data_IF_606996417614
#
_entry.id   IF_606996417614
#
_cell.length_a   1.000
_cell.length_b   1.000
_cell.length_c   1.000
_cell.angle_alpha   90.00
_cell.angle_beta   90.00
_cell.angle_gamma   90.00
#
_symmetry.space_group_name_H-M   'P 1'
#
loop_
_entity.id
_entity.type
_entity.pdbx_description
1 polymer ?
#
# COMPACT_ATOMS: atom_id res chain seq x y z
N UNK A 1 -2.88 23.78 -28.16
CA UNK A 1 -1.54 22.35 -27.29
C UNK A 1 -1.63 23.16 -26.16
N UNK A 2 -2.12 22.23 -25.06
CA UNK A 2 -1.22 22.75 -23.39
C UNK A 2 -0.11 22.27 -23.11
N UNK A 3 0.20 23.76 -23.16
CA UNK A 3 1.67 23.71 -22.48
C UNK A 3 1.62 23.12 -20.97
N UNK A 4 2.35 22.56 -20.63
CA UNK A 4 2.45 22.20 -19.42
C UNK A 4 3.69 22.10 -18.29
N UNK A 5 4.18 22.94 -18.65
CA UNK A 5 5.54 23.68 -17.90
C UNK A 5 5.05 23.95 -16.59
N UNK A 6 5.24 23.54 -15.49
CA UNK A 6 4.87 23.92 -14.30
C UNK A 6 6.30 24.21 -13.76
N UNK A 7 5.95 25.44 -12.79
CA UNK A 7 7.22 26.08 -12.17
C UNK A 7 8.04 24.53 -10.92
N UNK A 8 9.27 24.79 -11.16
CA UNK A 8 10.00 24.19 -10.41
C UNK A 8 9.76 23.67 -8.96
N UNK A 9 9.15 25.41 -8.50
CA UNK A 9 8.69 25.26 -7.31
C UNK A 9 7.78 24.33 -6.66
N UNK A 10 6.50 24.26 -7.78
CA UNK A 10 5.44 23.73 -7.58
C UNK A 10 5.88 22.19 -7.60
N UNK A 11 6.49 21.71 -8.40
CA UNK A 11 6.93 20.07 -8.66
C UNK A 11 7.81 19.81 -7.08
N UNK A 12 8.62 20.59 -6.88
CA UNK A 12 9.45 20.54 -5.30
C UNK A 12 8.34 20.37 -4.16
N UNK A 13 7.88 21.65 -4.32
CA UNK A 13 6.43 21.73 -2.77
C UNK A 13 4.98 20.35 -3.02
N UNK A 14 4.84 19.70 -4.75
CA UNK A 14 4.04 18.58 -4.91
C UNK A 14 4.67 16.95 -4.27
N UNK A 15 6.07 17.20 -4.48
CA UNK A 15 7.03 15.95 -3.28
C UNK A 15 6.94 15.85 -2.08
N UNK A 16 7.48 17.05 -1.65
CA UNK A 16 7.76 17.47 -0.40
C UNK A 16 6.14 16.88 0.45
N UNK A 17 5.60 17.45 0.05
CA UNK A 17 3.62 17.15 0.53
C UNK A 17 3.56 15.40 0.51
N UNK A 18 3.41 14.61 -0.82
CA UNK A 18 3.55 13.61 -0.51
C UNK A 18 4.32 12.81 0.23
N UNK A 19 5.52 12.83 0.10
CA UNK A 19 6.68 12.78 1.41
C UNK A 19 5.98 12.58 2.30
N UNK A 20 5.93 13.68 2.51
CA UNK A 20 5.23 13.76 4.24
C UNK A 20 4.43 13.51 4.86
N UNK A 21 3.01 13.29 3.65
CA UNK A 21 2.04 12.59 4.24
C UNK A 21 2.21 11.23 4.41
N UNK A 22 2.89 10.72 3.25
CA UNK A 22 3.24 9.18 3.80
C UNK A 22 3.86 9.10 5.27
N UNK A 23 5.14 9.88 5.07
CA UNK A 23 5.71 9.58 6.82
C UNK A 23 4.42 9.93 8.14
N UNK A 24 3.44 10.80 7.57
CA UNK A 24 3.43 11.39 8.88
C UNK A 24 1.98 10.23 9.09
N UNK A 25 1.56 10.04 7.99
CA UNK A 25 0.48 8.74 8.28
C UNK A 25 0.43 7.26 8.56
N UNK A 26 1.87 6.69 8.00
CA UNK A 26 2.54 5.67 8.47
C UNK A 26 2.76 5.75 9.93
N UNK A 27 3.91 6.99 9.69
CA UNK A 27 4.58 7.14 10.58
C UNK A 27 4.02 7.11 12.13
N UNK A 28 2.89 8.28 11.78
CA UNK A 28 1.94 8.07 13.32
C UNK A 28 1.28 6.57 13.82
N UNK A 29 1.17 5.70 13.08
CA UNK A 29 0.37 4.46 13.45
C UNK A 29 2.02 3.54 13.70
N UNK A 30 3.00 3.64 13.15
CA UNK A 30 4.16 3.01 13.70
C UNK A 30 5.01 3.39 14.95
N UNK A 31 4.51 4.97 14.88
CA UNK A 31 5.47 5.31 16.54
C UNK A 31 4.14 5.21 17.58
N UNK A 32 2.72 5.05 17.46
CA UNK A 32 2.07 4.72 18.74
C UNK A 32 2.14 2.78 18.80
N UNK A 33 1.93 1.96 17.53
CA UNK A 33 2.16 0.63 17.47
C UNK A 33 3.37 0.47 18.51
N UNK A 34 4.85 1.52 18.31
CA UNK A 34 6.33 1.11 18.82
C UNK A 34 6.44 1.24 20.38
N UNK A 35 5.81 1.97 20.64
CA UNK A 35 5.69 2.99 22.23
C UNK A 35 4.75 1.32 22.94
N UNK A 36 3.49 0.73 22.60
CA UNK A 36 2.78 0.25 22.79
C UNK A 36 3.27 -1.41 23.50
N UNK A 37 3.81 -1.75 22.30
CA UNK A 37 4.06 -3.19 21.55
C UNK A 37 5.44 -3.19 21.60
N UNK A 38 6.10 -2.39 21.35
CA UNK A 38 7.55 -2.59 21.52
C UNK A 38 8.30 -2.31 20.06
N UNK A 39 9.46 -2.50 19.67
CA UNK A 39 9.85 -2.27 18.46
C UNK A 39 9.62 -3.62 17.08
N UNK A 40 9.65 -4.51 18.07
CA UNK A 40 9.96 -5.46 17.03
C UNK A 40 8.28 -5.97 16.10
N UNK A 41 7.59 -6.20 17.87
CA UNK A 41 5.91 -6.38 17.45
C UNK A 41 5.17 -5.13 17.09
N UNK A 42 5.53 -4.23 17.15
CA UNK A 42 4.97 -3.20 16.13
C UNK A 42 5.23 -2.76 14.98
N UNK A 43 6.72 -2.98 14.56
CA UNK A 43 7.12 -3.03 13.42
C UNK A 43 6.12 -4.06 12.64
N UNK A 44 5.94 -5.53 12.65
CA UNK A 44 5.47 -6.77 12.63
C UNK A 44 3.77 -6.41 12.05
N UNK A 45 3.09 -5.66 13.22
CA UNK A 45 1.90 -5.46 13.45
C UNK A 45 1.15 -4.11 12.54
N UNK A 46 2.32 -3.20 12.41
CA UNK A 46 1.91 -2.20 11.77
C UNK A 46 1.85 -2.10 10.52
N UNK A 47 2.95 -3.66 9.68
CA UNK A 47 3.18 -4.01 8.31
C UNK A 47 2.13 -4.84 7.98
N UNK A 48 1.69 -5.79 8.37
CA UNK A 48 0.44 -6.66 8.91
C UNK A 48 -1.33 -5.36 8.16
N UNK A 49 -1.13 -4.52 9.38
CA UNK A 49 -2.41 -3.64 8.75
C UNK A 49 -2.22 -2.90 7.98
N UNK A 50 -0.57 -2.39 7.34
CA UNK A 50 -0.41 -1.40 5.99
C UNK A 50 -0.70 -2.32 4.88
N UNK A 51 -0.20 -3.20 4.93
CA UNK A 51 -0.30 -4.82 3.69
C UNK A 51 -1.96 -4.93 3.58
N UNK A 52 -2.46 -5.77 4.69
CA UNK A 52 -3.72 -5.89 4.54
C UNK A 52 -4.94 -5.00 4.01
N UNK A 53 -4.63 -3.57 4.56
CA UNK A 53 -4.97 -2.75 3.85
C UNK A 53 -4.98 -2.13 2.47
N UNK A 54 -3.42 -1.93 1.77
CA UNK A 54 -4.33 -2.03 0.40
C UNK A 54 -3.85 -3.29 -0.15
N UNK A 55 -4.00 -4.25 0.45
CA UNK A 55 -5.16 -5.93 -0.51
C UNK A 55 -6.34 -5.88 -0.47
N UNK A 56 -7.00 -5.22 0.88
CA UNK A 56 -8.42 -4.48 0.80
C UNK A 56 -8.74 -3.53 -0.21
N UNK A 57 -8.42 -2.61 -0.53
CA UNK A 57 -8.48 -1.75 -1.38
C UNK A 57 -8.11 -2.29 -2.66
N UNK A 58 -7.27 -2.80 -3.14
CA UNK A 58 -6.38 -3.30 -4.29
C UNK A 58 -7.82 -4.26 -4.90
N UNK A 59 -8.61 -5.41 -4.38
CA UNK A 59 -9.38 -6.24 -4.31
C UNK A 59 -10.68 -5.23 -4.56
N UNK A 60 -10.74 -4.06 -3.77
CA UNK A 60 -12.20 -3.71 -4.00
C UNK A 60 -12.04 -2.97 -5.69
N UNK A 61 -10.51 -2.21 -6.33
CA UNK A 61 -10.01 -2.19 -7.39
C UNK A 61 -10.66 -3.64 -8.41
N UNK A 62 -10.06 -4.21 -8.15
CA UNK A 62 -10.59 -5.19 -9.15
C UNK A 62 -12.10 -6.23 -9.29
N UNK A 63 -12.81 -5.92 -7.93
CA UNK A 63 -14.20 -6.60 -8.15
C UNK A 63 -14.96 -5.35 -8.69
N UNK A 64 -14.99 -4.03 -8.20
CA UNK A 64 -15.74 -3.10 -8.92
C UNK A 64 -14.89 -2.11 -10.03
N UNK A 65 -13.64 -2.71 -10.33
CA UNK A 65 -13.14 -2.23 -11.28
C UNK A 65 -13.81 -0.69 -12.16
N UNK A 66 -12.88 0.52 -11.99
CA UNK A 66 -13.16 2.16 -12.13
C UNK A 66 -13.91 1.69 -13.32
N UNK A 67 -15.04 1.86 -14.00
CA UNK A 67 -15.51 2.67 -15.24
C UNK A 67 -15.01 3.82 -15.34
N UNK A 68 -13.84 4.46 -15.41
CA UNK A 68 -13.10 5.42 -15.55
C UNK A 68 -13.45 6.18 -17.15
N UNK A 69 -13.27 7.44 -16.99
CA UNK A 69 -13.24 7.62 -18.22
C UNK A 69 -12.74 7.53 -19.70
N UNK A 70 -13.49 6.72 -20.52
CA UNK A 70 -12.97 5.50 -21.67
C UNK A 70 -11.85 6.13 -22.05
N UNK A 71 -10.57 5.43 -22.18
CA UNK A 71 -9.55 6.40 -22.49
C UNK A 71 -9.88 6.66 -24.20
N UNK A 72 -9.44 7.87 -24.72
CA UNK A 72 -9.56 8.00 -25.86
C UNK A 72 -9.14 6.62 -27.17
N UNK A 73 -8.15 5.70 -26.55
CA UNK A 73 -7.37 4.51 -27.29
C UNK A 73 -7.35 3.49 -26.34
N UNK A 74 -8.43 2.59 -26.46
CA UNK A 74 -8.44 1.14 -25.73
C UNK A 74 -9.38 0.38 -26.72
N UNK A 75 -9.60 1.14 -28.00
CA UNK A 75 -10.37 0.12 -29.27
C UNK A 75 -9.15 -1.00 -29.78
N UNK A 76 -8.91 -1.92 -29.06
CA UNK A 76 -8.13 -3.15 -29.34
C UNK A 76 -7.66 -4.19 -27.89
N UNK A 77 -7.82 -3.30 -26.76
CA UNK A 77 -7.58 -3.65 -25.41
C UNK A 77 -8.19 -5.12 -24.77
N UNK A 78 -8.26 -6.18 -24.49
CA UNK A 78 -8.88 -7.13 -24.12
C UNK A 78 -9.40 -6.98 -22.34
N UNK A 79 -10.60 -6.93 -21.89
CA UNK A 79 -10.52 -6.97 -20.24
C UNK A 79 -9.82 -7.61 -19.51
N UNK A 80 -9.11 -8.56 -19.73
CA UNK A 80 -7.93 -9.17 -19.25
C UNK A 80 -6.34 -8.04 -18.71
N UNK A 81 -6.30 -7.53 -20.27
CA UNK A 81 -5.15 -6.61 -20.30
C UNK A 81 -5.21 -5.18 -19.54
N UNK A 82 -6.71 -4.63 -19.65
CA UNK A 82 -6.76 -3.43 -18.44
C UNK A 82 -6.91 -3.82 -17.53
N UNK A 83 -6.58 -5.07 -16.32
CA UNK A 83 -6.72 -5.37 -15.16
C UNK A 83 -5.27 -5.83 -14.41
N UNK A 84 -4.49 -5.60 -15.47
CA UNK A 84 -2.99 -6.55 -15.09
C UNK A 84 -2.51 -5.59 -14.01
N UNK A 85 -2.49 -4.31 -14.23
CA UNK A 85 -1.90 -3.60 -12.92
C UNK A 85 -2.67 -3.35 -11.64
N UNK A 86 -4.11 -3.76 -11.57
CA UNK A 86 -5.07 -3.81 -10.01
C UNK A 86 -4.27 -5.47 -9.71
N UNK A 87 -4.54 -6.50 -10.70
CA UNK A 87 -4.22 -7.73 -10.09
C UNK A 87 -2.75 -7.87 -9.70
N UNK A 88 -2.16 -7.53 -10.35
CA UNK A 88 -0.38 -7.07 -10.13
C UNK A 88 -0.43 -6.98 -8.50
N UNK A 89 -1.09 -5.72 -8.65
CA UNK A 89 -0.87 -4.83 -6.86
C UNK A 89 -1.55 -5.44 -5.99
N UNK A 90 -2.66 -6.20 -6.52
CA UNK A 90 -3.67 -7.33 -5.52
C UNK A 90 -2.80 -8.44 -4.81
N UNK A 91 -1.98 -9.06 -5.89
CA UNK A 91 -1.32 -10.01 -5.65
C UNK A 91 -0.11 -9.74 -4.90
N UNK A 92 0.48 -8.67 -4.98
CA UNK A 92 1.70 -8.05 -4.52
C UNK A 92 1.36 -7.88 -2.92
N UNK A 93 0.12 -6.84 -2.63
CA UNK A 93 0.18 -6.66 -1.57
C UNK A 93 -0.79 -8.11 -0.37
N UNK A 94 -0.96 -8.67 -1.23
CA UNK A 94 -1.83 -10.34 -0.68
C UNK A 94 -0.18 -10.82 -0.30
N UNK A 95 0.45 -11.04 -1.26
CA UNK A 95 1.44 -11.68 -1.06
C UNK A 95 2.22 -10.75 0.92
N UNK A 96 2.54 -9.90 0.65
CA UNK A 96 3.39 -9.20 1.47
C UNK A 96 2.11 -9.32 2.66
N UNK A 97 1.23 -9.36 2.58
CA UNK A 97 0.12 -9.43 3.93
C UNK A 97 0.51 -10.87 4.94
N UNK A 98 0.39 -11.65 3.38
CA UNK A 98 0.61 -13.01 4.44
C UNK A 98 1.88 -13.26 5.06
N UNK A 99 3.10 -12.66 4.70
CA UNK A 99 4.06 -12.81 4.90
C UNK A 99 4.55 -12.40 6.60
N UNK A 100 3.74 -11.28 6.38
CA UNK A 100 3.32 -10.32 7.82
C UNK A 100 3.08 -10.99 8.84
N UNK A 101 1.58 -12.26 8.13
CA UNK A 101 1.11 -12.72 9.24
C UNK A 101 1.88 -14.04 9.66
N UNK A 102 2.49 -14.32 8.97
CA UNK A 102 3.09 -15.37 8.95
C UNK A 102 4.50 -15.25 9.66
N UNK A 103 5.44 -14.35 10.14
CA UNK A 103 6.23 -13.24 10.66
C UNK A 103 5.74 -13.14 12.51
N UNK A 104 4.41 -12.68 12.21
CA UNK A 104 4.06 -12.49 12.88
C UNK A 104 3.81 -13.53 13.90
N UNK A 105 3.30 -14.56 13.75
CA UNK A 105 2.75 -16.35 14.16
C UNK A 105 4.49 -16.59 14.80
N UNK A 106 5.34 -16.79 13.60
CA UNK A 106 6.35 -17.30 13.98
C UNK A 106 7.14 -16.26 15.23
N UNK A 107 6.86 -14.80 15.21
CA UNK A 107 7.55 -14.36 16.72
C UNK A 107 6.48 -14.60 18.17
N UNK A 108 5.48 -14.54 17.81
CA UNK A 108 4.78 -14.81 19.07
C UNK A 108 5.00 -16.38 19.58
N UNK A 109 5.38 -17.40 19.05
CA UNK A 109 6.07 -18.56 19.26
C UNK A 109 6.98 -18.61 19.62
N UNK A 110 7.86 -18.07 19.55
CA UNK A 110 9.38 -17.51 20.02
C UNK A 110 9.27 -16.53 20.96
N UNK A 111 8.50 -16.07 21.44
CA UNK A 111 7.85 -14.98 22.83
C UNK A 111 7.76 -15.60 23.85
N UNK A 112 6.46 -16.84 23.67
CA UNK A 112 6.06 -17.94 24.19
C UNK A 112 6.83 -18.99 24.71
N UNK A 113 7.85 -19.12 24.15
CA UNK A 113 9.25 -20.20 24.32
C UNK A 113 9.87 -19.89 25.33
N UNK A 114 9.89 -18.30 24.99
CA UNK A 114 11.35 -17.53 25.88
C UNK A 114 10.98 -17.32 27.53
N UNK A 115 9.11 -17.57 27.48
CA UNK A 115 8.69 -16.94 28.82
C UNK A 115 8.87 -18.11 30.06
#
# INVERSE_FOLDING_TARGET
>A
MINITLPESVVFRGLFVVIGSIVIFYGSVYLLLYTNLGKKLGFLVSGAALFGWTFLNSLLFVIYAPRGPRPAVIDGLNFWEIRIISLSFTLGSLILFVMFLVALDRYEKADSEAA
#
